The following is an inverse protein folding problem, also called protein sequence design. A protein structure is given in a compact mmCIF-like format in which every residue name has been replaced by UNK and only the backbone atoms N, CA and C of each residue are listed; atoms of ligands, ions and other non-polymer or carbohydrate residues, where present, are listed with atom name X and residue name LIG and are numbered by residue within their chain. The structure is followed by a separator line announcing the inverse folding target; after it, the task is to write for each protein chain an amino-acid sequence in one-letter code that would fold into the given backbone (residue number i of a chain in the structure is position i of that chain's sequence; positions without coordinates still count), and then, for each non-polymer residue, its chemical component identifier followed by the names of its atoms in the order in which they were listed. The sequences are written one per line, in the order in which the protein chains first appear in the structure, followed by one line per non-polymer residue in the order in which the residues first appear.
data_IF_195331593275
#
_entry.id   IF_195331593275
#
_cell.length_a   1.000
_cell.length_b   1.000
_cell.length_c   1.000
_cell.angle_alpha   90.00
_cell.angle_beta   90.00
_cell.angle_gamma   90.00
#
_symmetry.space_group_name_H-M   'P 1'
#
loop_
_entity.id
_entity.type
_entity.pdbx_description
1 polymer ?
#
# COMPACT_ATOMS: atom_id res chain seq x y z
N UNK A 1 1.18 7.46 -24.43
CA UNK A 1 1.82 6.71 -23.38
C UNK A 1 0.58 6.65 -22.05
N UNK A 2 0.28 7.37 -21.33
CA UNK A 2 -0.42 7.59 -20.38
C UNK A 2 -1.74 6.66 -20.53
N UNK A 3 -2.26 5.77 -21.32
CA UNK A 3 -3.31 5.21 -21.85
C UNK A 3 -3.21 3.38 -21.60
N UNK A 4 -1.83 3.50 -21.85
CA UNK A 4 -1.85 1.53 -21.66
C UNK A 4 -1.17 1.60 -20.55
N UNK A 5 -0.51 2.19 -19.59
CA UNK A 5 -0.29 2.11 -18.01
C UNK A 5 -1.56 1.77 -17.41
N UNK A 6 -2.70 2.81 -17.43
CA UNK A 6 -3.83 2.66 -16.95
C UNK A 6 -4.68 1.18 -17.19
N UNK A 7 -4.18 0.57 -18.81
CA UNK A 7 -4.84 -0.63 -18.77
C UNK A 7 -4.62 -1.61 -18.30
N UNK A 8 -2.57 -1.67 -17.96
CA UNK A 8 -1.96 -2.91 -17.04
C UNK A 8 -2.43 -2.78 -15.82
N UNK A 9 -2.71 -1.58 -15.24
CA UNK A 9 -3.15 -1.52 -13.72
C UNK A 9 -4.52 -1.91 -13.59
N UNK A 10 -5.26 -1.70 -15.03
CA UNK A 10 -6.91 -2.54 -14.47
C UNK A 10 -6.85 -4.16 -15.07
N UNK A 11 -6.38 -4.61 -15.84
CA UNK A 11 -6.05 -5.64 -15.93
C UNK A 11 -5.54 -6.48 -15.08
N UNK A 12 -4.62 -6.12 -14.30
CA UNK A 12 -3.75 -6.70 -12.86
C UNK A 12 -4.94 -6.40 -11.63
N UNK A 13 -5.53 -5.87 -11.39
CA UNK A 13 -6.60 -5.47 -10.74
C UNK A 13 -8.21 -6.28 -10.88
N UNK A 14 -8.24 -6.84 -12.18
CA UNK A 14 -9.24 -7.76 -12.45
C UNK A 14 -8.77 -8.94 -12.21
N UNK A 15 -7.92 -9.84 -12.32
CA UNK A 15 -7.33 -10.77 -11.91
C UNK A 15 -7.16 -10.92 -10.61
N UNK A 16 -7.06 -9.89 -9.73
CA UNK A 16 -6.97 -10.36 -8.40
C UNK A 16 -8.53 -10.67 -7.66
N UNK A 17 -9.40 -10.29 -8.53
CA UNK A 17 -10.69 -10.28 -8.11
C UNK A 17 -11.54 -11.86 -8.14
N UNK A 18 -11.51 -12.57 -8.97
CA UNK A 18 -11.94 -13.40 -9.55
C UNK A 18 -12.01 -14.81 -8.91
N UNK A 19 -12.33 -14.89 -7.75
CA UNK A 19 -12.49 -16.45 -7.72
C UNK A 19 -12.96 -16.77 -6.25
N UNK A 20 -14.68 -16.27 -5.85
CA UNK A 20 -15.51 -16.73 -5.01
C UNK A 20 -16.95 -16.56 -5.63
N UNK A 21 -16.69 -17.74 -5.89
CA UNK A 21 -18.20 -18.44 -6.62
C UNK A 21 -18.14 -19.57 -4.95
N UNK A 22 -18.95 -19.29 -4.12
CA UNK A 22 -18.94 -20.42 -3.79
C UNK A 22 -20.30 -21.24 -3.81
N UNK A 23 -20.50 -22.30 -4.10
CA UNK A 23 -21.26 -23.00 -4.03
C UNK A 23 -22.70 -23.30 -2.98
N UNK A 24 -23.85 -22.88 -3.68
CA UNK A 24 -25.34 -23.08 -2.56
C UNK A 24 -25.40 -24.50 -2.55
N UNK A 25 -25.30 -24.57 -1.39
CA UNK A 25 -25.75 -26.13 -1.01
C UNK A 25 -27.18 -25.88 -0.03
N UNK A 26 -28.33 -26.78 -0.01
CA UNK A 26 -29.22 -26.84 0.85
C UNK A 26 -29.24 -26.82 2.44
N UNK A 27 -30.60 -25.54 2.55
CA UNK A 27 -30.05 -25.28 3.57
C UNK A 27 -30.46 -26.17 5.17
N UNK A 28 -29.66 -26.49 6.25
CA UNK A 28 -29.94 -27.03 7.49
C UNK A 28 -30.17 -25.65 8.27
N UNK A 29 -31.55 -25.39 8.76
CA UNK A 29 -31.15 -24.69 9.82
C UNK A 29 -30.77 -25.29 10.96
N UNK A 30 -29.98 -24.78 11.50
CA UNK A 30 -28.66 -24.73 12.64
C UNK A 30 -29.50 -23.60 13.48
N UNK A 31 -29.43 -23.76 14.76
CA UNK A 31 -29.61 -22.41 15.67
C UNK A 31 -28.08 -21.01 15.29
N UNK A 32 -28.63 -20.02 15.65
CA UNK A 32 -28.06 -18.65 15.33
C UNK A 32 -26.70 -18.68 15.43
N UNK A 33 -25.74 -18.89 15.07
CA UNK A 33 -24.91 -19.15 15.32
C UNK A 33 -23.86 -17.41 15.67
N UNK A 34 -23.43 -16.87 16.98
CA UNK A 34 -23.20 -15.82 16.70
C UNK A 34 -22.25 -15.11 15.79
N UNK A 35 -22.63 -13.94 14.95
CA UNK A 35 -21.55 -13.66 14.05
C UNK A 35 -20.45 -13.47 14.42
N UNK A 36 -19.29 -14.45 14.38
CA UNK A 36 -17.95 -13.86 14.63
C UNK A 36 -17.97 -12.78 13.60
N UNK A 37 -17.49 -11.62 14.05
CA UNK A 37 -17.19 -10.72 13.70
C UNK A 37 -15.48 -11.19 12.43
N UNK A 38 -16.02 -11.58 11.64
CA UNK A 38 -14.70 -11.47 10.60
C UNK A 38 -13.88 -10.04 10.26
N UNK A 39 -13.20 -9.86 11.35
CA UNK A 39 -11.96 -9.12 11.42
C UNK A 39 -10.93 -9.57 10.02
N UNK A 40 -11.26 -8.95 8.70
CA UNK A 40 -10.39 -9.15 8.04
C UNK A 40 -8.62 -9.09 8.07
N UNK A 41 -7.90 -10.25 8.36
CA UNK A 41 -6.90 -10.40 8.44
C UNK A 41 -5.97 -9.07 7.61
N UNK A 42 -5.90 -7.78 8.50
CA UNK A 42 -5.59 -6.93 7.79
C UNK A 42 -4.13 -6.76 7.03
N UNK A 43 -3.12 -7.85 7.81
CA UNK A 43 -1.92 -7.74 7.26
C UNK A 43 -1.74 -8.50 5.51
N UNK A 44 -2.48 -9.34 5.29
CA UNK A 44 -2.39 -10.04 3.91
C UNK A 44 -3.13 -8.70 2.88
N UNK A 45 -3.80 -7.74 3.35
CA UNK A 45 -4.32 -6.95 2.58
C UNK A 45 -3.19 -6.09 1.81
N UNK A 46 -2.61 -5.06 3.15
CA UNK A 46 -1.51 -4.40 3.15
C UNK A 46 -0.33 -4.77 2.72
N UNK A 47 0.32 -6.25 2.44
CA UNK A 47 1.15 -7.29 1.74
C UNK A 47 1.37 -6.81 0.34
N UNK A 48 -0.11 -7.08 0.45
CA UNK A 48 -1.02 -7.21 -1.41
C UNK A 48 -0.81 -5.92 -1.83
N UNK A 49 -0.96 -4.71 -1.32
CA UNK A 49 -0.84 -3.41 -2.11
C UNK A 49 0.44 -3.32 -1.86
N UNK A 50 1.45 -3.65 -0.97
CA UNK A 50 3.06 -3.07 -1.09
C UNK A 50 3.55 -4.22 -1.99
N UNK A 51 3.48 -5.44 -2.54
CA UNK A 51 4.19 -6.12 -3.68
C UNK A 51 3.08 -4.91 -5.06
N UNK A 52 1.60 -4.90 -5.18
CA UNK A 52 1.38 -4.33 -6.11
C UNK A 52 2.15 -2.41 -6.54
N UNK A 53 2.55 -2.06 -5.73
CA UNK A 53 3.79 -0.92 -5.47
C UNK A 53 4.75 -1.35 -6.16
N UNK A 54 5.60 -2.16 -5.17
CA UNK A 54 6.90 -2.80 -5.67
C UNK A 54 6.67 -3.15 -7.51
N UNK A 55 5.83 -3.92 -8.29
CA UNK A 55 5.73 -3.85 -9.58
C UNK A 55 5.92 -3.13 -10.31
N UNK A 56 5.03 -1.83 -9.45
CA UNK A 56 4.36 -0.45 -10.62
C UNK A 56 5.90 0.36 -10.83
N UNK A 57 6.40 0.24 -9.22
CA UNK A 57 7.67 1.05 -9.10
C UNK A 57 8.68 0.50 -9.98
N UNK A 58 8.67 -0.53 -10.33
CA UNK A 58 9.58 -1.61 -11.57
C UNK A 58 9.43 -1.27 -13.02
N UNK A 59 8.36 -1.19 -13.29
CA UNK A 59 7.73 -0.80 -14.63
C UNK A 59 7.99 0.58 -14.96
N UNK A 60 7.72 1.71 -14.13
CA UNK A 60 8.56 2.89 -13.98
C UNK A 60 9.57 3.47 -14.31
N UNK A 61 10.60 2.44 -13.32
CA UNK A 61 11.78 3.26 -12.71
C UNK A 61 12.51 2.67 -14.67
N UNK A 62 12.08 1.58 -15.82
CA UNK A 62 12.81 0.56 -16.30
C UNK A 62 14.21 0.51 -16.12
N UNK A 63 15.04 0.17 -15.04
CA UNK A 63 16.05 -0.36 -14.45
C UNK A 63 16.51 -1.18 -15.27
N UNK A 64 18.08 -1.24 -15.29
CA UNK A 64 18.97 -2.51 -16.00
C UNK A 64 19.31 -3.40 -14.99
N UNK A 65 19.36 -4.79 -15.08
CA UNK A 65 19.08 -5.58 -14.20
C UNK A 65 20.56 -5.93 -13.23
N UNK A 66 20.97 -5.07 -13.62
CA UNK A 66 22.60 -4.97 -12.56
C UNK A 66 21.97 -3.84 -11.52
N UNK A 67 20.86 -2.39 -12.35
CA UNK A 67 20.86 -1.65 -11.45
C UNK A 67 19.12 -1.86 -10.11
N UNK A 68 18.47 -3.15 -10.74
CA UNK A 68 16.98 -3.57 -10.28
C UNK A 68 17.85 -4.13 -9.14
N UNK A 69 18.76 -5.54 -9.08
CA UNK A 69 19.39 -6.24 -8.19
C UNK A 69 20.08 -5.30 -7.14
N UNK A 70 20.57 -4.41 -7.24
CA UNK A 70 20.74 -3.13 -5.97
C UNK A 70 20.25 -2.27 -5.49
N UNK A 71 18.99 -2.21 -6.21
CA UNK A 71 18.11 -1.16 -6.03
C UNK A 71 16.99 -1.60 -5.09
N UNK A 72 16.33 -2.79 -5.78
CA UNK A 72 15.14 -3.32 -4.93
C UNK A 72 15.25 -3.85 -3.54
N UNK A 73 16.23 -4.81 -3.06
CA UNK A 73 16.80 -4.72 -1.59
C UNK A 73 16.39 -3.18 -1.06
N UNK A 74 17.13 -2.39 -1.17
CA UNK A 74 17.00 -0.85 -0.80
C UNK A 74 15.46 -0.47 -0.62
N UNK A 75 14.80 -0.34 -1.95
CA UNK A 75 13.82 -0.01 -1.85
C UNK A 75 12.80 -1.21 -0.56
N UNK A 76 13.01 -2.40 -0.73
CA UNK A 76 11.99 -2.65 -0.06
C UNK A 76 12.46 -2.94 1.85
N UNK A 77 13.55 -2.67 2.44
CA UNK A 77 13.86 -2.07 3.51
C UNK A 77 13.10 -0.54 3.71
N UNK A 78 13.26 0.19 3.01
CA UNK A 78 12.81 1.66 3.08
C UNK A 78 11.42 1.32 3.33
N UNK A 79 10.55 0.61 2.42
CA UNK A 79 9.14 0.58 2.34
C UNK A 79 9.16 -0.02 3.84
N UNK A 80 9.89 -1.50 4.67
CA UNK A 80 9.61 -1.55 5.69
C UNK A 80 9.65 -0.71 6.73
N UNK A 81 10.77 0.30 7.25
CA UNK A 81 10.81 0.91 7.70
C UNK A 81 9.59 1.77 7.91
N UNK A 82 9.30 2.68 6.78
CA UNK A 82 8.39 3.67 6.78
C UNK A 82 7.00 2.63 6.95
N UNK A 83 6.60 1.31 6.82
CA UNK A 83 5.58 0.93 7.43
C UNK A 83 5.67 0.31 8.73
N UNK A 84 6.74 0.55 9.37
CA UNK A 84 6.61 0.13 11.00
C UNK A 84 6.36 1.30 11.56
N UNK A 85 6.77 2.63 11.18
CA UNK A 85 6.92 3.79 11.77
C UNK A 85 5.07 4.15 11.27
N UNK A 86 4.63 4.11 10.37
CA UNK A 86 3.16 4.23 9.94
C UNK A 86 2.10 3.86 10.73
N UNK A 87 2.59 2.46 11.04
CA UNK A 87 1.98 1.70 12.29
C UNK A 87 1.90 2.12 13.65
N UNK A 88 2.96 2.47 13.95
CA UNK A 88 3.30 2.84 15.37
C UNK A 88 2.24 4.41 14.72
N UNK A 89 2.17 5.02 14.24
CA UNK A 89 1.56 6.41 14.16
C UNK A 89 0.37 6.30 13.96
N UNK A 90 -0.44 5.19 13.13
CA UNK A 90 -1.81 5.15 13.31
C UNK A 90 -2.10 4.50 14.76
N UNK A 91 -1.49 3.76 15.51
CA UNK A 91 -1.57 3.27 17.00
C UNK A 91 -1.94 4.32 17.91
N UNK A 92 -1.10 5.12 17.74
CA UNK A 92 -0.87 6.62 18.40
C UNK A 92 -2.66 7.40 18.10
N UNK A 93 -2.91 7.34 16.74
CA UNK A 93 -4.04 8.15 17.11
C UNK A 93 -5.21 7.40 17.13
N UNK A 94 -5.50 6.18 17.62
CA UNK A 94 -6.40 5.36 17.89
C UNK A 94 -6.11 5.68 19.41
N UNK A 95 -5.82 5.84 19.97
CA UNK A 95 -5.27 5.87 21.22
C UNK A 95 -5.78 7.14 22.13
N UNK A 96 -6.52 8.03 21.07
CA UNK A 96 -6.40 9.72 22.07
C UNK A 96 -6.28 9.78 23.09
N UNK A 97 -6.08 9.42 24.12
CA UNK A 97 -6.58 9.69 25.77
C UNK A 97 -6.16 10.60 26.65
N UNK A 98 -4.65 10.83 25.84
CA UNK A 98 -4.54 12.42 26.17
C UNK A 98 -3.61 13.23 24.73
N UNK A 99 -4.07 14.19 24.60
CA UNK A 99 -4.13 15.17 23.84
C UNK A 99 -3.01 15.80 23.42
N UNK A 100 -2.32 15.63 24.09
CA UNK A 100 -1.25 16.70 24.10
C UNK A 100 -0.21 15.41 24.06
N UNK A 101 0.28 14.24 24.95
CA UNK A 101 0.88 13.06 24.83
C UNK A 101 0.94 12.83 23.17
N UNK A 102 -0.40 12.93 22.80
CA UNK A 102 -0.33 11.84 21.44
C UNK A 102 -0.23 12.97 20.17
N UNK A 103 0.07 14.44 20.17
CA UNK A 103 0.49 15.13 19.82
C UNK A 103 2.00 15.25 19.63
N UNK A 104 2.79 14.85 20.47
CA UNK A 104 3.99 14.68 20.72
C UNK A 104 4.24 13.71 19.55
N UNK A 105 4.07 12.50 20.26
CA UNK A 105 4.05 11.12 19.51
C UNK A 105 3.95 11.54 17.84
N UNK A 106 3.04 12.31 17.36
CA UNK A 106 2.77 12.15 15.94
C UNK A 106 3.71 12.93 15.39
N UNK A 107 3.98 13.85 15.76
CA UNK A 107 5.27 15.12 15.96
C UNK A 107 6.68 14.43 15.54
N UNK A 108 6.67 13.17 16.43
CA UNK A 108 7.75 11.95 16.33
C UNK A 108 8.12 11.04 15.62
N UNK A 109 6.73 10.73 15.18
CA UNK A 109 6.60 10.25 14.19
C UNK A 109 7.22 10.59 12.76
N UNK A 110 6.69 11.59 12.23
CA UNK A 110 6.55 12.44 11.62
C UNK A 110 7.84 12.58 11.21
N UNK A 111 8.80 13.56 12.06
CA UNK A 111 10.29 13.78 11.75
C UNK A 111 10.51 12.34 11.59
N UNK A 112 10.07 11.01 12.04
CA UNK A 112 11.13 9.93 11.86
C UNK A 112 10.96 9.13 10.09
N UNK A 113 9.57 9.42 9.49
CA UNK A 113 9.08 9.40 8.41
C UNK A 113 10.27 10.34 7.78
N UNK A 114 10.62 11.20 7.95
CA UNK A 114 11.09 12.02 7.19
C UNK A 114 13.08 11.52 7.70
N UNK A 115 13.50 11.27 8.95
CA UNK A 115 15.01 10.77 9.00
C UNK A 115 15.06 9.61 7.54
N UNK A 116 13.58 8.23 7.69
CA UNK A 116 13.86 7.29 6.77
C UNK A 116 14.06 7.94 5.51
N UNK A 117 13.08 8.82 4.69
CA UNK A 117 13.53 9.11 3.70
C UNK A 117 14.96 10.01 3.04
N UNK A 118 15.43 10.35 4.10
CA UNK A 118 16.61 11.36 3.71
C UNK A 118 17.66 9.90 4.21
N UNK A 119 17.96 8.66 4.85
CA UNK A 119 18.80 8.21 4.46
C UNK A 119 18.69 7.21 3.55
N UNK A 120 17.61 6.48 2.89
CA UNK A 120 17.25 6.03 2.06
C UNK A 120 17.38 6.76 0.36
N UNK A 121 17.29 8.10 0.58
CA UNK A 121 17.58 8.60 -0.55
C UNK A 121 18.97 8.70 -0.82
N UNK A 122 19.94 9.15 -0.01
CA UNK A 122 21.13 9.28 0.38
C UNK A 122 21.77 7.64 -0.21
N UNK A 123 20.92 5.98 -0.15
CA UNK A 123 21.44 5.25 -0.29
C UNK A 123 20.87 4.94 -1.71
N UNK A 124 19.74 5.47 -2.17
CA UNK A 124 19.46 5.33 -3.52
C UNK A 124 20.39 6.01 -4.62
N UNK A 125 20.76 7.02 -4.35
CA UNK A 125 21.74 7.72 -5.04
C UNK A 125 22.74 7.50 -5.06
N UNK A 126 23.61 6.53 -4.25
CA UNK A 126 24.75 5.19 -4.67
C UNK A 126 24.32 4.53 -5.52
N UNK A 127 23.27 3.78 -6.15
CA UNK A 127 22.86 3.28 -7.15
C UNK A 127 22.25 3.24 -7.93
N UNK A 128 21.14 4.46 -8.20
CA UNK A 128 20.69 5.23 -9.19
C UNK A 128 21.20 6.92 -9.40
N UNK A 129 21.02 6.98 -10.44
CA UNK A 129 20.91 8.92 -11.04
C UNK A 129 20.05 9.59 -10.37
N UNK A 130 20.43 10.64 -9.98
CA UNK A 130 19.24 11.36 -9.53
C UNK A 130 18.04 11.60 -10.43
N UNK A 131 17.68 11.50 -11.66
CA UNK A 131 16.58 11.87 -12.20
C UNK A 131 15.83 10.08 -12.13
N UNK A 132 16.47 9.30 -12.19
CA UNK A 132 15.56 7.92 -11.42
C UNK A 132 15.18 7.78 -10.06
N UNK A 133 16.06 8.72 -9.15
CA UNK A 133 15.22 9.07 -8.12
C UNK A 133 14.29 9.89 -7.62
N UNK A 134 14.38 10.97 -8.54
CA UNK A 134 13.59 11.91 -8.85
C UNK A 134 12.29 10.81 -9.47
N UNK A 135 12.06 10.48 -10.64
CA UNK A 135 11.51 9.65 -11.09
C UNK A 135 10.47 8.31 -9.95
N UNK A 136 11.32 7.73 -9.16
CA UNK A 136 10.46 6.93 -7.84
C UNK A 136 10.00 7.69 -7.03
N UNK A 137 10.53 9.02 -6.76
CA UNK A 137 9.32 9.55 -5.77
C UNK A 137 7.79 10.05 -6.32
N UNK A 138 8.39 10.81 -7.66
CA UNK A 138 7.38 11.05 -8.53
C UNK A 138 6.14 9.43 -8.59
N UNK A 139 6.70 8.34 -8.65
CA UNK A 139 5.75 6.93 -8.78
C UNK A 139 5.20 6.69 -7.68
N UNK A 140 6.16 6.74 -6.73
CA UNK A 140 5.54 6.91 -5.71
C UNK A 140 3.92 7.84 -4.96
N UNK A 141 4.33 8.84 -5.84
CA UNK A 141 3.14 9.49 -5.37
C UNK A 141 2.40 9.55 -6.43
N UNK A 142 2.47 9.08 -7.49
CA UNK A 142 1.42 8.53 -8.61
C UNK A 142 0.36 7.42 -8.12
N UNK A 143 1.03 6.50 -7.83
CA UNK A 143 0.59 5.36 -7.07
C UNK A 143 -0.23 5.16 -5.74
N UNK A 144 0.25 6.43 -5.00
CA UNK A 144 -0.77 6.30 -3.67
C UNK A 144 -1.87 7.47 -4.44
N UNK A 145 -1.98 8.06 -5.35
CA UNK A 145 -2.58 8.78 -5.49
C UNK A 145 -4.10 8.58 -6.32
N UNK A 146 -3.26 7.22 -7.32
CA UNK A 146 -4.25 6.23 -8.30
C UNK A 146 -5.27 5.72 -6.72
N UNK A 147 -4.06 4.94 -6.17
CA UNK A 147 -5.11 4.20 -4.89
C UNK A 147 -6.31 5.07 -3.94
N UNK A 148 -5.80 6.06 -3.72
CA UNK A 148 -6.74 6.73 -3.11
C UNK A 148 -8.15 6.78 -4.01
N UNK A 149 -7.61 7.13 -4.88
CA UNK A 149 -8.79 7.18 -6.24
C UNK A 149 -9.86 6.01 -6.18
N UNK A 150 -9.16 4.78 -6.18
CA UNK A 150 -10.07 3.56 -6.57
C UNK A 150 -10.72 3.34 -5.23
N UNK A 151 -10.44 3.47 -3.64
CA UNK A 151 -10.61 3.34 -3.14
C UNK A 151 -11.93 4.27 -2.78
N UNK A 152 -12.04 5.60 -2.94
CA UNK A 152 -12.92 6.38 -2.85
C UNK A 152 -13.90 6.31 -4.02
N UNK A 153 -14.28 6.04 -5.49
CA UNK A 153 -14.66 5.06 -6.35
C UNK A 153 -15.82 4.05 -6.04
N UNK A 154 -15.01 2.90 -4.96
CA UNK A 154 -15.57 1.58 -4.93
C UNK A 154 -16.41 2.14 -3.64
N UNK A 155 -15.79 3.05 -2.73
CA UNK A 155 -16.97 3.29 -1.59
C UNK A 155 -18.32 4.02 -2.02
N UNK A 156 -18.21 4.56 -3.25
CA UNK A 156 -19.44 5.71 -3.77
C UNK A 156 -20.37 4.42 -4.28
N UNK A 157 -19.96 3.47 -4.61
CA UNK A 157 -20.44 2.49 -5.77
C UNK A 157 -21.50 2.17 -4.82
N UNK A 158 -22.86 2.59 -5.68
CA UNK A 158 -24.53 2.01 -4.81
C UNK A 158 -24.29 0.12 -4.78
N UNK A 159 -24.84 0.22 -3.95
CA UNK A 159 -25.18 -1.20 -3.44
C UNK A 159 -25.62 -2.53 -4.29
N UNK A 160 -26.11 -3.54 -5.22
CA UNK A 160 -26.61 -4.37 -5.85
C UNK A 160 -28.02 -3.92 -5.59
N UNK A 161 -29.22 -3.47 -6.40
CA UNK A 161 -30.87 -3.43 -6.16
C UNK A 161 -31.13 -4.54 -5.24
N UNK A 162 -31.83 -4.69 -4.23
CA UNK A 162 -32.53 -5.14 -3.67
C UNK A 162 -33.57 -5.75 -4.53
#
# INVERSE_FOLDING_TARGET
MTKLVKYIFFLFFVLCVGNAFGQMGPYRMGPPRPRAYYRPNNQNSEHRVENVKVNYIRTRLNLSPEQAAKFFPLYQEYQQELFNVRKLKRQNNLNAADGTAQINKELMYENEIVQIKIKFNNAFLKVLQPDKVSELYKAEREFNDELVRQLSERNNRPGPPQ
#
